data_IF_839546336118
#
_entry.id   IF_839546336118
#
_cell.length_a   1.000
_cell.length_b   1.000
_cell.length_c   1.000
_cell.angle_alpha   90.00
_cell.angle_beta   90.00
_cell.angle_gamma   90.00
#
_symmetry.space_group_name_H-M   'P 1'
#
loop_
_entity.id
_entity.type
_entity.pdbx_description
1 polymer ?
#
# COMPACT_ATOMS: atom_id res chain seq x y z
N UNK A 1 3.28 5.92 -4.82
CA UNK A 1 1.75 5.78 -5.34
C UNK A 1 0.78 6.48 -4.22
N UNK A 2 0.57 6.08 -3.19
CA UNK A 2 -0.57 6.55 -2.27
C UNK A 2 -0.56 7.85 -2.02
N UNK A 3 0.26 8.00 -1.77
CA UNK A 3 0.67 10.08 -1.43
C UNK A 3 0.14 10.60 -2.31
N UNK A 4 0.66 10.14 -3.24
CA UNK A 4 -0.24 10.90 -4.98
C UNK A 4 -1.49 10.87 -5.15
N UNK A 5 -2.12 9.55 -4.90
CA UNK A 5 -3.58 9.52 -4.94
C UNK A 5 -3.93 10.60 -4.15
N UNK A 6 -3.73 10.71 -2.73
CA UNK A 6 -4.33 11.51 -1.87
C UNK A 6 -3.57 13.38 -1.82
N UNK A 7 -2.50 13.43 -2.98
CA UNK A 7 -2.35 14.56 -3.02
C UNK A 7 -2.86 15.11 -4.36
N UNK A 8 -3.32 14.15 -5.44
CA UNK A 8 -4.53 14.58 -6.22
C UNK A 8 -6.00 15.09 -5.96
N UNK A 9 -6.53 13.73 -5.17
CA UNK A 9 -7.54 14.15 -4.13
C UNK A 9 -7.67 15.19 -3.28
N UNK A 10 -6.63 16.18 -2.35
CA UNK A 10 -6.99 17.15 -1.94
C UNK A 10 -6.32 18.21 -2.85
N UNK A 11 -5.91 18.40 -4.08
CA UNK A 11 -5.80 19.62 -5.25
C UNK A 11 -7.44 19.60 -5.67
N UNK A 12 -8.00 18.10 -6.37
CA UNK A 12 -9.37 18.19 -7.03
C UNK A 12 -10.47 18.85 -5.97
N UNK A 13 -10.26 18.29 -4.48
CA UNK A 13 -11.43 19.30 -3.52
C UNK A 13 -10.98 20.99 -3.39
N UNK A 14 -9.87 21.57 -3.91
CA UNK A 14 -9.90 23.02 -3.66
C UNK A 14 -9.79 23.40 -4.66
N UNK A 15 -9.67 23.12 -6.53
CA UNK A 15 -9.43 23.86 -7.18
C UNK A 15 -10.98 23.62 -8.13
N UNK A 16 -11.88 23.41 -7.57
CA UNK A 16 -13.57 23.88 -8.03
C UNK A 16 -13.73 24.44 -9.24
N UNK A 17 -12.91 23.83 -10.24
CA UNK A 17 -12.62 24.21 -11.40
C UNK A 17 -11.56 25.28 -11.99
N UNK A 18 -11.15 26.03 -11.41
CA UNK A 18 -9.74 26.62 -11.53
C UNK A 18 -8.47 25.94 -11.68
N UNK A 19 -7.91 26.23 -12.73
CA UNK A 19 -6.54 25.54 -13.23
C UNK A 19 -5.32 26.10 -12.90
N UNK A 20 -5.10 27.01 -11.50
CA UNK A 20 -4.13 27.74 -10.99
C UNK A 20 -3.69 26.47 -9.77
N UNK A 21 -3.44 25.25 -9.87
CA UNK A 21 -3.11 24.75 -9.21
C UNK A 21 -2.15 24.27 -8.07
N UNK A 22 -1.03 25.56 -8.72
CA UNK A 22 0.63 26.09 -8.39
C UNK A 22 0.36 26.75 -6.99
N UNK A 23 -0.55 27.80 -7.13
CA UNK A 23 -1.13 28.61 -5.97
C UNK A 23 -1.87 27.74 -4.90
N UNK A 24 -2.33 26.56 -4.85
CA UNK A 24 -3.03 25.75 -4.33
C UNK A 24 -2.71 24.62 -3.23
N UNK A 25 -1.18 24.47 -4.04
CA UNK A 25 -0.39 23.19 -4.02
C UNK A 25 0.09 23.86 -2.46
N UNK A 26 0.90 24.24 -1.80
CA UNK A 26 1.34 25.07 -0.85
C UNK A 26 0.18 24.23 0.52
N UNK A 27 -1.44 24.68 0.50
CA UNK A 27 -1.94 24.53 1.28
C UNK A 27 -3.06 22.90 0.50
N UNK A 28 -2.32 22.66 0.09
CA UNK A 28 -3.09 21.19 0.27
C UNK A 28 -1.98 20.53 0.42
N UNK A 29 -0.47 20.89 0.41
CA UNK A 29 0.52 19.71 1.37
C UNK A 29 0.43 20.25 3.18
N UNK A 30 0.16 21.06 2.96
CA UNK A 30 0.01 21.68 4.75
C UNK A 30 -1.29 21.08 5.24
N UNK A 31 -2.62 21.07 4.69
CA UNK A 31 -3.57 20.20 5.10
C UNK A 31 -3.34 18.84 4.86
N UNK A 32 -2.29 18.25 3.98
CA UNK A 32 -1.93 16.61 4.27
C UNK A 32 -1.22 16.32 5.24
N UNK A 33 0.00 17.57 5.83
CA UNK A 33 0.83 17.30 6.69
C UNK A 33 -0.02 17.23 8.03
N UNK A 34 -1.13 18.30 8.51
CA UNK A 34 -1.82 18.52 9.64
C UNK A 34 -3.29 17.40 9.92
N UNK A 35 -3.46 16.42 8.50
CA UNK A 35 -4.70 15.55 8.63
C UNK A 35 -3.98 14.51 9.49
N UNK A 36 -4.89 14.11 10.60
CA UNK A 36 -4.41 12.78 11.40
C UNK A 36 -4.78 11.52 10.43
N UNK A 37 -3.94 10.62 11.01
CA UNK A 37 -3.70 9.73 10.13
C UNK A 37 -5.13 8.57 10.85
N UNK A 38 -6.57 8.03 10.02
CA UNK A 38 -7.20 7.41 10.88
C UNK A 38 -6.69 6.18 12.11
N UNK A 39 -5.51 5.58 11.07
CA UNK A 39 -4.98 4.28 12.44
C UNK A 39 -3.91 5.08 13.29
N UNK A 40 -3.44 5.96 13.45
CA UNK A 40 -2.51 6.41 14.27
C UNK A 40 -3.25 7.59 15.64
N UNK A 41 -4.00 8.26 14.72
CA UNK A 41 -5.14 9.57 14.89
C UNK A 41 -3.83 10.56 15.13
N UNK A 42 -2.48 10.78 14.63
CA UNK A 42 -1.73 11.38 14.75
C UNK A 42 -1.33 11.71 12.95
N UNK A 43 -1.30 13.50 13.52
CA UNK A 43 -0.64 13.55 11.92
C UNK A 43 1.02 13.85 11.57
N UNK A 44 1.36 13.45 10.20
CA UNK A 44 2.49 13.63 9.70
C UNK A 44 3.33 14.75 10.57
N UNK A 45 2.67 15.82 10.80
CA UNK A 45 3.39 17.24 11.16
C UNK A 45 3.94 16.87 12.93
N UNK A 46 2.87 16.13 13.78
CA UNK A 46 2.89 15.84 14.99
C UNK A 46 4.12 14.62 15.06
N UNK A 47 3.91 13.74 14.07
CA UNK A 47 5.04 12.52 14.19
C UNK A 47 6.47 13.41 14.00
N UNK A 48 6.47 14.50 13.14
CA UNK A 48 7.56 15.10 12.95
C UNK A 48 8.44 15.74 13.76
N UNK A 49 7.58 17.19 14.19
CA UNK A 49 7.86 17.75 15.07
C UNK A 49 7.55 17.64 16.72
N UNK A 50 6.93 16.47 17.04
CA UNK A 50 6.33 15.89 18.41
C UNK A 50 5.11 17.08 18.81
N UNK A 51 5.12 18.25 18.24
CA UNK A 51 3.92 19.06 18.29
C UNK A 51 2.79 19.31 16.98
N UNK A 52 1.84 19.49 17.57
CA UNK A 52 0.61 20.21 16.11
C UNK A 52 0.79 21.34 15.91
N UNK A 53 1.57 21.76 14.52
CA UNK A 53 1.62 22.87 14.01
C UNK A 53 0.31 23.73 14.16
N UNK A 54 -0.11 25.10 14.42
CA UNK A 54 -0.92 25.99 14.21
C UNK A 54 -1.31 26.16 12.85
N UNK A 55 -2.17 26.11 12.42
CA UNK A 55 -3.00 26.87 11.47
C UNK A 55 -2.76 27.94 11.23
N UNK A 56 -2.76 29.28 10.48
CA UNK A 56 -3.07 30.61 10.40
C UNK A 56 -4.32 30.79 11.09
N UNK A 57 -4.69 31.61 11.85
CA UNK A 57 -6.11 31.97 12.32
C UNK A 57 -6.53 30.70 13.50
N UNK A 58 -5.63 29.88 13.66
CA UNK A 58 -6.06 28.67 15.33
C UNK A 58 -5.44 29.16 16.38
N UNK A 59 -6.82 29.14 16.81
CA UNK A 59 -6.44 29.41 18.80
C UNK A 59 -5.70 28.81 19.52
N UNK A 60 -4.07 28.88 19.09
CA UNK A 60 -3.48 28.44 20.48
C UNK A 60 -4.17 27.97 21.55
N UNK A 61 -4.34 26.69 22.21
CA UNK A 61 -4.95 26.57 23.70
C UNK A 61 -3.74 27.27 24.43
N UNK A 62 -3.53 28.11 25.30
CA UNK A 62 -2.38 28.06 26.11
C UNK A 62 -1.79 26.73 26.63
N UNK A 63 -0.22 26.88 26.70
CA UNK A 63 0.35 25.47 27.01
C UNK A 63 0.14 25.35 28.57
N UNK A 64 -0.23 24.11 28.77
CA UNK A 64 -0.15 23.84 30.37
C UNK A 64 1.32 23.39 30.41
N UNK A 65 1.81 24.01 31.27
CA UNK A 65 3.16 23.42 32.14
C UNK A 65 2.71 22.85 32.88
N UNK A 66 3.13 21.58 31.90
CA UNK A 66 3.56 20.12 32.71
C UNK A 66 4.80 19.89 33.39
N UNK A 67 5.46 19.25 34.55
CA UNK A 67 6.30 19.09 34.40
C UNK A 67 7.05 17.74 34.20
N UNK A 68 8.79 18.09 33.63
CA UNK A 68 9.40 17.18 32.76
C UNK A 68 8.94 15.64 33.04
N UNK A 69 9.23 15.52 34.59
CA UNK A 69 9.04 14.12 34.86
C UNK A 69 7.88 13.59 34.46
N UNK A 70 6.22 14.16 34.83
CA UNK A 70 5.23 13.96 34.00
C UNK A 70 4.70 13.64 32.84
N UNK A 71 5.49 14.56 32.10
CA UNK A 71 5.67 14.12 30.56
C UNK A 71 6.33 13.45 30.25
N UNK A 72 7.68 13.00 31.09
CA UNK A 72 8.56 11.62 30.42
C UNK A 72 7.56 10.43 30.91
N UNK A 73 7.02 10.27 31.99
CA UNK A 73 6.21 8.83 32.31
C UNK A 73 4.95 8.95 31.18
N UNK A 74 3.92 10.28 30.98
CA UNK A 74 3.22 9.80 29.92
C UNK A 74 3.55 9.25 28.52
N UNK A 75 4.91 9.85 28.04
CA UNK A 75 6.03 9.41 27.08
C UNK A 75 5.94 8.40 26.67
N UNK A 76 6.59 7.56 27.75
CA UNK A 76 7.47 6.14 28.27
C UNK A 76 5.97 5.61 28.10
N UNK A 77 4.71 5.76 28.49
CA UNK A 77 3.10 5.19 28.25
C UNK A 77 2.72 4.92 27.28
N UNK A 78 2.95 5.93 26.42
CA UNK A 78 2.56 6.13 24.72
C UNK A 78 3.03 5.23 24.17
N UNK A 79 4.89 5.23 24.50
CA UNK A 79 5.54 4.31 23.57
C UNK A 79 5.46 2.98 23.60
N UNK A 80 5.40 2.59 24.68
CA UNK A 80 4.95 1.12 25.44
C UNK A 80 3.41 1.12 25.22
N UNK A 81 2.54 1.25 24.48
CA UNK A 81 1.43 1.41 23.92
C UNK A 81 0.87 0.94 22.66
N UNK A 82 2.03 1.87 21.59
CA UNK A 82 2.33 1.60 20.25
C UNK A 82 3.30 0.92 19.64
N UNK A 83 2.08 -0.71 19.81
CA UNK A 83 2.60 -1.47 18.94
C UNK A 83 2.68 -1.26 17.59
N UNK A 84 3.72 -1.74 16.42
CA UNK A 84 3.36 -1.68 15.20
C UNK A 84 1.55 -2.38 14.82
N UNK A 85 1.00 -1.61 13.92
CA UNK A 85 -0.17 -2.54 13.17
C UNK A 85 0.36 -3.70 12.83
N UNK A 86 -0.62 -5.05 13.30
CA UNK A 86 0.09 -6.62 13.17
C UNK A 86 -0.21 -6.21 11.39
N UNK A 87 0.76 -6.59 10.59
CA UNK A 87 0.90 -6.25 9.43
C UNK A 87 0.60 -7.75 9.08
N UNK A 88 -0.49 -8.39 8.83
CA UNK A 88 -1.02 -9.36 8.85
C UNK A 88 -1.47 -9.66 7.45
N UNK A 89 -1.11 -9.08 6.55
CA UNK A 89 -1.08 -8.61 5.11
C UNK A 89 -0.53 -10.10 4.40
N UNK A 90 0.78 -10.63 5.13
CA UNK A 90 1.76 -11.42 4.25
C UNK A 90 1.82 -12.64 5.55
N UNK A 91 1.71 -12.46 7.02
CA UNK A 91 1.59 -13.46 7.53
C UNK A 91 0.35 -14.46 8.44
N UNK A 92 -0.34 -14.41 7.39
CA UNK A 92 -1.25 -15.58 7.35
C UNK A 92 -0.82 -16.87 7.20
N UNK A 93 -0.25 -17.64 8.01
CA UNK A 93 0.24 -19.08 8.02
C UNK A 93 -0.71 -19.60 7.13
N UNK A 94 -1.76 -19.54 6.88
CA UNK A 94 -3.30 -19.91 6.31
C UNK A 94 -3.37 -18.70 4.96
N UNK A 95 -2.41 -18.50 3.75
CA UNK A 95 -2.75 -17.83 2.68
C UNK A 95 -4.00 -19.39 2.05
N UNK A 96 -5.51 -18.87 2.41
CA UNK A 96 -5.88 -19.91 1.48
C UNK A 96 -5.83 -19.52 -0.12
N UNK A 97 -4.77 -19.85 -0.87
CA UNK A 97 -4.54 -19.49 -2.36
C UNK A 97 -5.91 -20.17 -2.92
N UNK A 98 -6.63 -19.68 -3.60
CA UNK A 98 -8.00 -19.73 -4.21
C UNK A 98 -7.73 -20.44 -5.47
N UNK A 99 -8.06 -22.20 -5.21
CA UNK A 99 -7.91 -22.66 -6.41
C UNK A 99 -9.10 -22.82 -7.35
N UNK A 100 -8.88 -22.55 -8.54
CA UNK A 100 -10.80 -22.25 -9.41
C UNK A 100 -11.22 -24.08 -9.25
N UNK A 101 -12.13 -24.78 -8.82
CA UNK A 101 -12.54 -25.83 -9.17
C UNK A 101 -12.03 -26.37 -10.57
N UNK A 102 -12.57 -25.38 -11.24
CA UNK A 102 -12.47 -26.07 -13.06
C UNK A 102 -11.17 -26.44 -13.18
N UNK A 103 -9.90 -26.16 -12.74
CA UNK A 103 -8.72 -26.29 -12.47
C UNK A 103 -8.67 -27.81 -12.85
N UNK A 104 -9.17 -28.81 -12.10
CA UNK A 104 -9.40 -29.75 -11.45
C UNK A 104 -9.77 -31.03 -12.99
N UNK A 105 -10.42 -30.19 -13.83
CA UNK A 105 -11.06 -30.81 -15.18
C UNK A 105 -10.61 -29.89 -16.55
N UNK A 106 -9.94 -28.89 -16.53
CA UNK A 106 -9.13 -27.96 -17.57
C UNK A 106 -8.89 -29.01 -18.63
N UNK A 107 -8.99 -28.76 -19.58
CA UNK A 107 -7.97 -29.78 -20.71
C UNK A 107 -7.29 -28.49 -21.22
N UNK A 108 -6.92 -27.43 -21.19
CA UNK A 108 -6.12 -26.46 -21.67
C UNK A 108 -5.77 -25.04 -20.76
N UNK A 109 -4.47 -25.29 -20.54
CA UNK A 109 -4.01 -23.66 -18.95
C UNK A 109 -3.16 -23.46 -20.05
N UNK A 110 -3.01 -21.90 -19.73
CA UNK A 110 -1.97 -20.95 -19.43
C UNK A 110 -0.88 -21.19 -18.09
N UNK A 111 0.27 -20.68 -19.21
CA UNK A 111 1.49 -20.82 -18.19
C UNK A 111 2.02 -19.32 -18.13
N UNK A 112 2.47 -18.75 -17.44
CA UNK A 112 3.10 -17.57 -17.02
C UNK A 112 4.59 -17.92 -17.31
N UNK A 113 4.80 -17.10 -18.15
CA UNK A 113 6.25 -16.72 -18.17
C UNK A 113 7.30 -15.80 -17.62
N UNK A 114 7.88 -16.73 -16.44
CA UNK A 114 8.77 -16.07 -15.67
C UNK A 114 10.11 -15.01 -16.10
N UNK A 115 10.23 -15.02 -17.46
CA UNK A 115 11.24 -14.54 -17.80
C UNK A 115 10.86 -12.62 -17.69
N UNK A 116 11.66 -11.70 -17.66
CA UNK A 116 11.83 -10.16 -17.82
C UNK A 116 11.23 -10.04 -19.21
N UNK A 117 10.35 -9.24 -19.39
CA UNK A 117 9.83 -9.02 -21.03
C UNK A 117 9.49 -7.35 -21.03
N UNK A 118 9.76 -7.00 -22.21
CA UNK A 118 9.47 -5.23 -22.55
C UNK A 118 8.27 -5.28 -22.36
N UNK A 119 7.63 -4.09 -22.00
CA UNK A 119 6.31 -3.22 -22.25
C UNK A 119 5.73 -3.76 -23.20
N UNK A 120 4.02 -4.39 -22.79
CA UNK A 120 2.73 -5.12 -23.90
C UNK A 120 2.95 -6.38 -24.35
N UNK A 121 4.37 -7.26 -24.03
CA UNK A 121 4.36 -8.29 -24.32
C UNK A 121 3.36 -9.42 -23.55
N UNK A 122 3.34 -10.31 -24.54
CA UNK A 122 1.98 -11.74 -23.40
C UNK A 122 2.67 -12.10 -22.45
N UNK A 123 2.16 -12.14 -20.88
CA UNK A 123 2.19 -12.62 -19.59
C UNK A 123 2.31 -14.19 -19.82
N UNK A 124 1.42 -14.71 -20.54
CA UNK A 124 0.96 -16.27 -20.53
C UNK A 124 1.68 -16.99 -22.04
N UNK A 125 2.12 -18.10 -21.93
CA UNK A 125 2.05 -18.97 -22.81
C UNK A 125 0.96 -20.32 -22.78
N UNK A 126 0.48 -20.28 -23.82
CA UNK A 126 -0.91 -21.40 -24.11
C UNK A 126 -1.62 -20.75 -25.10
N UNK A 127 -3.03 -21.84 -25.58
CA UNK A 127 -3.35 -22.94 -24.51
C UNK A 127 -2.11 -23.77 -24.74
N UNK A 128 -1.97 -24.32 -23.23
CA UNK A 128 -1.34 -26.03 -23.45
C UNK A 128 -1.94 -27.14 -23.19
N UNK A 129 -2.25 -28.31 -23.85
CA UNK A 129 -2.69 -29.34 -23.41
C UNK A 129 -2.33 -30.25 -21.95
N UNK A 130 -3.05 -30.18 -20.97
CA UNK A 130 -2.72 -30.94 -19.90
C UNK A 130 -2.43 -32.81 -20.18
N UNK A 131 -1.79 -32.93 -19.96
CA UNK A 131 -1.46 -34.55 -20.05
C UNK A 131 -1.33 -35.35 -19.25
N UNK A 132 -1.34 -34.82 -17.89
CA UNK A 132 -1.31 -35.62 -16.31
C UNK A 132 -1.38 -34.40 -15.30
N UNK A 133 -1.89 -34.78 -14.09
CA UNK A 133 -2.10 -33.84 -12.68
C UNK A 133 -2.24 -34.68 -11.34
N UNK A 134 -1.08 -33.85 -11.05
CA UNK A 134 -1.21 -34.37 -9.60
C UNK A 134 -1.77 -32.98 -8.45
N UNK A 135 -1.42 -33.17 -7.37
CA UNK A 135 -2.11 -32.48 -5.98
C UNK A 135 -1.65 -31.34 -5.91
N UNK A 136 -0.28 -30.85 -6.78
CA UNK A 136 0.36 -29.54 -7.04
C UNK A 136 0.92 -29.25 -8.40
N UNK A 137 1.04 -29.96 -9.14
CA UNK A 137 1.49 -29.79 -10.43
C UNK A 137 1.24 -30.63 -11.67
N UNK A 138 1.43 -29.93 -12.85
CA UNK A 138 0.31 -30.42 -14.14
C UNK A 138 1.44 -30.79 -15.25
N UNK A 139 1.41 -31.62 -15.53
CA UNK A 139 2.26 -32.18 -16.98
C UNK A 139 1.50 -31.59 -17.82
N UNK A 140 2.51 -30.79 -18.96
CA UNK A 140 1.56 -29.77 -19.99
C UNK A 140 2.46 -30.34 -20.95
N UNK A 141 1.68 -30.61 -22.41
CA UNK A 141 2.16 -30.84 -23.80
C UNK A 141 2.74 -29.18 -24.35
N UNK A 142 4.29 -29.27 -24.63
CA UNK A 142 4.38 -28.40 -25.04
C UNK A 142 5.14 -28.48 -26.00
N UNK A 143 5.41 -27.36 -26.83
CA UNK A 143 5.96 -27.70 -28.68
C UNK A 143 7.46 -28.11 -28.51
N UNK A 144 7.44 -28.83 -29.70
CA UNK A 144 9.09 -28.90 -29.28
C UNK A 144 9.83 -27.46 -29.79
N UNK A 145 10.47 -27.66 -28.93
CA UNK A 145 11.52 -25.69 -28.80
C UNK A 145 12.66 -26.73 -28.44
N UNK A 146 13.25 -25.95 -29.66
CA UNK A 146 14.81 -26.92 -30.14
C UNK A 146 15.66 -26.41 -28.61
N UNK A 147 15.80 -27.28 -27.97
CA UNK A 147 17.21 -27.56 -26.92
C UNK A 147 17.92 -26.37 -26.74
N UNK A 148 17.97 -25.86 -25.60
CA UNK A 148 19.19 -24.62 -24.80
C UNK A 148 18.01 -23.83 -24.44
N UNK A 149 17.67 -23.58 -23.09
CA UNK A 149 19.23 -22.79 -22.18
C UNK A 149 19.19 -24.19 -20.70
N UNK A 150 20.68 -24.45 -20.18
CA UNK A 150 20.60 -24.47 -19.06
C UNK A 150 20.83 -22.94 -18.30
#
# INVERSE_FOLDING_TARGET
ERFHRSLKNALRSRLEGRSNWVDELPWAILALRNSPNADTGLSPTELTFGERQPFPGELQMSPKEVSLDVFADQLRNVLRKQLPPDNNWHQSLTVKTFVPKDLVNCEFVWVRIDKVQPSLKQKFSGPHRVLERNEKTFTIETKPGNGRDK
#
